data_IF_469142794526
#
_entry.id   IF_469142794526
#
_cell.length_a   1.000
_cell.length_b   1.000
_cell.length_c   1.000
_cell.angle_alpha   90.00
_cell.angle_beta   90.00
_cell.angle_gamma   90.00
#
_symmetry.space_group_name_H-M   'P 1'
#
loop_
_entity.id
_entity.type
_entity.pdbx_description
1 polymer ?
#
# COMPACT_ATOMS: atom_id res chain seq x y z
N UNK A 1 17.64 -15.89 11.10
CA UNK A 1 16.20 -15.33 11.50
C UNK A 1 16.71 -13.82 10.23
N UNK A 2 17.55 -13.54 9.81
CA UNK A 2 16.73 -12.53 8.44
C UNK A 2 15.98 -13.38 7.39
N UNK A 3 16.35 -14.65 7.15
CA UNK A 3 15.52 -15.42 6.17
C UNK A 3 13.64 -15.67 6.27
N UNK A 4 13.49 -16.17 7.75
CA UNK A 4 12.84 -16.00 8.03
C UNK A 4 12.07 -14.93 8.17
N UNK A 5 12.40 -13.83 8.51
CA UNK A 5 11.27 -12.48 8.75
C UNK A 5 11.20 -11.66 6.82
N UNK A 6 12.45 -12.06 6.17
CA UNK A 6 12.02 -11.71 4.43
C UNK A 6 10.70 -12.26 3.77
N UNK A 7 10.58 -14.08 4.02
CA UNK A 7 9.66 -14.58 4.14
C UNK A 7 8.84 -14.38 4.54
N UNK A 8 8.27 -14.13 5.65
CA UNK A 8 7.34 -13.74 6.57
C UNK A 8 7.01 -12.27 5.87
N UNK A 9 7.79 -11.44 5.92
CA UNK A 9 7.05 -10.14 5.02
C UNK A 9 6.88 -9.96 3.55
N UNK A 10 7.09 -11.13 2.59
CA UNK A 10 6.78 -11.88 1.09
C UNK A 10 5.21 -12.44 1.90
N UNK A 11 4.73 -13.44 2.37
CA UNK A 11 3.47 -13.82 2.11
C UNK A 11 2.83 -12.48 2.71
N UNK A 12 3.30 -11.94 3.68
CA UNK A 12 2.20 -10.71 4.44
C UNK A 12 1.83 -10.12 3.10
N UNK A 13 2.98 -9.08 2.47
CA UNK A 13 2.46 -8.20 1.38
C UNK A 13 1.92 -9.07 0.05
N UNK A 14 1.77 -10.12 -0.49
CA UNK A 14 1.72 -10.91 -1.63
C UNK A 14 0.68 -11.87 -1.48
N UNK A 15 0.04 -12.43 -0.24
CA UNK A 15 -0.41 -13.53 -0.50
C UNK A 15 -1.96 -13.29 0.66
N UNK A 16 -1.28 -12.31 1.48
CA UNK A 16 -2.65 -11.78 2.66
C UNK A 16 -3.60 -11.20 2.08
N UNK A 17 -4.63 -11.17 2.02
CA UNK A 17 -5.94 -10.45 1.46
C UNK A 17 -6.57 -9.50 2.14
N UNK A 18 -6.52 -8.86 2.08
CA UNK A 18 -7.20 -7.83 3.77
C UNK A 18 -8.37 -7.57 3.71
N UNK A 19 -9.45 -8.35 4.96
CA UNK A 19 -10.66 -8.38 4.75
C UNK A 19 -11.68 -7.47 5.44
N UNK A 20 -10.53 -5.81 4.91
CA UNK A 20 -11.81 -4.34 5.41
C UNK A 20 -12.76 -4.76 3.96
N UNK A 21 -13.86 -3.92 4.84
CA UNK A 21 -14.79 -3.49 4.10
C UNK A 21 -14.39 -2.63 2.57
N UNK A 22 -13.52 -2.00 2.69
CA UNK A 22 -12.75 -1.25 1.43
C UNK A 22 -11.41 -1.42 0.90
N UNK A 23 -11.04 -2.85 1.42
CA UNK A 23 -9.89 -3.53 0.71
C UNK A 23 -10.64 -4.40 -0.30
N UNK A 24 -11.26 -4.90 -0.17
CA UNK A 24 -11.68 -5.24 -1.60
C UNK A 24 -11.34 -6.96 -1.81
N UNK A 25 -10.65 -7.53 -1.03
CA UNK A 25 -9.47 -8.68 -0.73
C UNK A 25 -8.58 -8.09 -1.48
N UNK A 26 -7.82 -7.32 -1.85
CA UNK A 26 -6.58 -6.66 -2.32
C UNK A 26 -5.56 -7.42 -1.14
N UNK A 27 -4.46 -7.69 -1.60
CA UNK A 27 -3.23 -7.95 -0.85
C UNK A 27 -2.84 -6.35 -0.42
N UNK A 28 -1.88 -6.28 0.50
CA UNK A 28 -1.46 -5.22 0.91
C UNK A 28 -0.35 -4.58 -0.38
N UNK A 29 -0.01 -5.31 -1.10
CA UNK A 29 0.99 -4.36 -2.07
C UNK A 29 0.11 -3.87 -3.60
N UNK A 30 -1.18 -4.42 -3.29
CA UNK A 30 -1.73 -4.18 -4.61
C UNK A 30 -2.38 -3.02 -4.34
N UNK A 31 -2.98 -3.40 -2.96
CA UNK A 31 -4.23 -1.92 -2.03
C UNK A 31 -2.88 -1.00 -2.29
N UNK A 32 -1.55 -0.68 -1.93
CA UNK A 32 -0.42 0.23 -2.03
C UNK A 32 -0.28 0.60 -2.92
N UNK A 33 -0.33 0.29 -4.30
CA UNK A 33 0.00 0.75 -5.79
C UNK A 33 -0.88 1.40 -6.46
N UNK A 34 -2.69 1.02 -5.98
CA UNK A 34 -3.60 1.38 -5.84
C UNK A 34 -3.80 2.95 -5.45
N UNK A 35 -3.31 3.07 -4.17
CA UNK A 35 -3.54 3.94 -3.73
C UNK A 35 -2.69 5.21 -4.03
N UNK A 36 -1.06 5.07 -4.57
CA UNK A 36 -0.25 6.04 -4.91
C UNK A 36 -0.57 6.93 -5.76
N UNK A 37 -1.34 7.32 -6.57
CA UNK A 37 -1.91 8.23 -7.53
C UNK A 37 -2.50 9.18 -6.08
N UNK A 38 -3.22 8.66 -5.95
CA UNK A 38 -4.13 9.43 -4.80
C UNK A 38 -3.16 9.92 -3.94
N UNK A 39 -2.09 9.36 -3.20
CA UNK A 39 -1.52 9.58 -1.96
C UNK A 39 -0.65 10.86 -2.98
N UNK A 40 -0.34 10.71 -4.39
CA UNK A 40 0.68 11.89 -4.51
C UNK A 40 -0.73 12.98 -4.82
N UNK A 41 -1.60 13.15 -5.22
CA UNK A 41 -2.43 14.01 -5.50
C UNK A 41 -2.82 15.09 -4.60
N UNK A 42 -3.22 14.03 -3.08
CA UNK A 42 -3.15 14.96 -1.99
C UNK A 42 -1.63 15.15 -1.07
N UNK A 43 -0.74 15.12 -1.66
CA UNK A 43 0.64 15.58 -1.24
C UNK A 43 0.44 17.32 -0.87
N UNK A 44 0.61 17.50 0.26
CA UNK A 44 0.46 18.85 0.57
C UNK A 44 1.78 19.71 -0.32
N UNK A 45 3.02 19.69 -0.67
CA UNK A 45 3.37 20.14 -1.56
C UNK A 45 3.67 19.66 -3.06
N UNK A 46 2.58 19.36 -3.18
CA UNK A 46 2.27 19.28 -4.78
C UNK A 46 0.69 20.42 -4.60
N UNK A 47 0.12 20.92 -3.09
CA UNK A 47 -0.93 22.01 -3.20
C UNK A 47 -0.73 23.42 -3.50
N UNK A 48 0.85 24.04 -3.18
CA UNK A 48 1.25 25.13 -2.76
C UNK A 48 1.56 25.89 -4.06
N UNK A 49 1.12 25.31 -5.42
CA UNK A 49 1.15 26.40 -6.22
C UNK A 49 -0.06 27.13 -7.01
N UNK A 50 -1.00 27.02 -6.55
CA UNK A 50 -1.82 27.33 -6.94
C UNK A 50 -2.21 29.20 -6.32
N UNK A 51 -1.17 29.82 -6.24
CA UNK A 51 -1.10 31.31 -5.85
C UNK A 51 -0.47 32.01 -7.35
#
# INVERSE_FOLDING_TARGET
MQKDLDQWIDSYNYERTHQGKYCFGKTPIQTFFDVKELAKNKYLDNLQFSL
#
